data_IF_245783300184
#
_entry.id   IF_245783300184
#
_cell.length_a   1.000
_cell.length_b   1.000
_cell.length_c   1.000
_cell.angle_alpha   90.00
_cell.angle_beta   90.00
_cell.angle_gamma   90.00
#
_symmetry.space_group_name_H-M   'P 1'
#
loop_
_entity.id
_entity.type
_entity.pdbx_description
1 polymer ?
#
# COMPACT_ATOMS: atom_id res chain seq x y z
N UNK A 1 27.61 23.74 -39.61
CA UNK A 1 26.84 22.18 -38.85
C UNK A 1 26.73 22.56 -37.82
N UNK A 2 26.27 22.99 -37.18
CA UNK A 2 26.31 23.48 -35.64
C UNK A 2 25.91 22.57 -34.59
N UNK A 3 26.71 21.86 -33.76
CA UNK A 3 26.53 20.84 -32.38
C UNK A 3 26.10 21.31 -31.47
N UNK A 4 24.25 20.87 -32.08
CA UNK A 4 23.29 21.22 -29.90
C UNK A 4 22.83 20.04 -30.21
N UNK A 5 23.59 18.68 -30.03
CA UNK A 5 22.99 17.56 -29.46
C UNK A 5 23.09 18.34 -28.00
N UNK A 6 22.14 19.40 -26.92
CA UNK A 6 22.41 19.27 -26.01
C UNK A 6 20.86 19.07 -25.35
N UNK A 7 21.04 17.99 -25.27
CA UNK A 7 19.84 16.53 -24.90
C UNK A 7 19.86 16.41 -23.56
N UNK A 8 20.24 17.35 -22.47
CA UNK A 8 20.84 17.58 -21.21
C UNK A 8 19.98 17.39 -20.57
N UNK A 9 19.04 16.23 -20.27
CA UNK A 9 18.98 15.84 -18.91
C UNK A 9 17.26 16.22 -18.23
N UNK A 10 16.27 16.16 -18.76
CA UNK A 10 15.00 16.51 -18.21
C UNK A 10 14.75 14.91 -17.75
N UNK A 11 15.47 14.77 -16.73
CA UNK A 11 14.96 13.82 -15.30
C UNK A 11 14.13 14.49 -14.82
N UNK A 12 12.54 14.22 -15.19
CA UNK A 12 11.29 14.66 -14.77
C UNK A 12 11.15 13.67 -13.37
N UNK A 13 12.04 13.52 -12.22
CA UNK A 13 11.56 12.87 -11.05
C UNK A 13 10.45 13.94 -10.56
N UNK A 14 9.04 14.03 -10.86
CA UNK A 14 8.24 13.73 -9.87
C UNK A 14 6.69 13.38 -11.03
N UNK A 15 6.28 11.95 -10.92
CA UNK A 15 4.92 11.69 -10.22
C UNK A 15 4.16 10.83 -9.27
N UNK A 16 4.39 12.03 -8.27
CA UNK A 16 3.29 10.94 -6.81
C UNK A 16 2.49 11.83 -7.45
N UNK A 17 1.24 11.38 -6.86
CA UNK A 17 0.16 11.58 -6.50
C UNK A 17 -0.90 11.79 -8.16
N UNK A 18 -1.05 10.74 -8.50
CA UNK A 18 -2.56 10.32 -8.75
C UNK A 18 -3.03 10.03 -7.79
N UNK A 19 -3.70 11.52 -6.76
CA UNK A 19 -5.15 11.26 -6.34
C UNK A 19 -5.88 10.74 -7.43
N UNK A 20 -6.34 9.48 -7.91
CA UNK A 20 -7.33 9.09 -8.58
C UNK A 20 -8.85 9.42 -8.16
N UNK A 21 -8.98 10.56 -8.42
CA UNK A 21 -10.31 11.63 -7.94
C UNK A 21 -11.38 10.39 -8.02
N UNK A 22 -12.52 10.67 -7.00
CA UNK A 22 -13.80 10.45 -7.31
C UNK A 22 -14.71 9.20 -6.75
N UNK A 23 -15.26 9.03 -5.54
CA UNK A 23 -15.69 9.41 -4.75
C UNK A 23 -15.56 10.10 -3.16
N UNK A 24 -16.19 11.28 -3.57
CA UNK A 24 -16.55 12.24 -2.59
C UNK A 24 -18.46 12.10 -2.14
N UNK A 25 -18.05 10.87 -1.39
CA UNK A 25 -19.53 10.03 -1.72
C UNK A 25 -19.47 9.22 -0.72
N UNK A 26 -19.52 9.30 1.02
CA UNK A 26 -19.49 8.77 2.50
C UNK A 26 -18.72 7.71 2.53
N UNK A 27 -17.89 8.46 3.72
CA UNK A 27 -17.45 7.35 5.00
C UNK A 27 -15.87 6.50 4.64
N UNK A 28 -15.35 6.98 3.92
CA UNK A 28 -14.14 6.13 3.64
C UNK A 28 -12.87 7.10 4.14
N UNK A 29 -11.92 6.82 4.90
CA UNK A 29 -11.39 7.33 5.69
C UNK A 29 -10.10 7.99 4.65
N UNK A 30 -9.57 8.86 5.26
CA UNK A 30 -8.47 9.75 4.11
C UNK A 30 -7.33 9.71 4.65
N UNK A 31 -6.69 8.64 4.73
CA UNK A 31 -5.34 7.95 5.15
C UNK A 31 -4.38 8.03 4.23
N UNK A 32 -2.82 8.37 4.31
CA UNK A 32 -1.83 8.16 3.37
C UNK A 32 -1.10 6.86 3.87
N UNK A 33 -0.59 5.95 2.88
CA UNK A 33 0.11 4.86 3.35
C UNK A 33 1.76 5.39 2.56
N UNK A 34 2.94 4.42 3.27
CA UNK A 34 3.48 4.17 2.73
C UNK A 34 4.16 2.74 2.51
N UNK A 35 5.13 2.11 1.70
CA UNK A 35 5.41 0.56 1.70
C UNK A 35 6.62 1.08 1.10
N UNK A 36 7.53 0.45 2.47
CA UNK A 36 8.88 -0.36 2.31
C UNK A 36 9.07 -1.21 1.87
N UNK A 37 10.11 -1.88 0.71
CA UNK A 37 10.28 -3.09 0.39
C UNK A 37 12.02 -3.30 0.45
N UNK A 38 11.54 -4.39 1.51
CA UNK A 38 13.32 -5.70 1.56
C UNK A 38 13.47 -6.24 1.15
N UNK A 39 14.18 -6.40 -0.01
CA UNK A 39 14.49 -7.56 -0.80
C UNK A 39 15.51 -8.70 0.47
N UNK A 40 15.08 -10.17 0.40
CA UNK A 40 15.57 -10.79 1.95
C UNK A 40 15.78 -11.53 1.04
N UNK A 41 15.37 -12.43 2.33
CA UNK A 41 15.27 -14.40 2.69
C UNK A 41 14.55 -14.78 3.39
N UNK A 42 13.04 -14.77 4.24
CA UNK A 42 12.26 -13.75 2.68
C UNK A 42 12.06 -12.64 2.39
N UNK A 43 11.36 -12.07 1.46
CA UNK A 43 11.38 -10.80 1.30
C UNK A 43 10.25 -9.93 2.61
N UNK A 44 9.93 -8.54 2.18
CA UNK A 44 9.31 -8.07 3.50
C UNK A 44 9.32 -7.38 2.83
N UNK A 45 7.89 -6.86 2.61
CA UNK A 45 7.46 -5.80 2.63
C UNK A 45 6.23 -4.88 3.79
N UNK A 46 7.13 -4.00 4.59
CA UNK A 46 6.30 -2.96 5.47
C UNK A 46 5.12 -1.61 4.98
N UNK A 47 4.40 -1.58 5.36
CA UNK A 47 3.40 -0.85 5.40
C UNK A 47 2.89 -0.08 6.42
N UNK A 48 3.11 1.65 6.21
CA UNK A 48 3.28 2.57 7.16
C UNK A 48 1.91 3.58 7.10
N UNK A 49 1.40 3.83 7.90
CA UNK A 49 0.63 5.14 7.91
C UNK A 49 1.23 6.32 7.99
N UNK A 50 1.14 7.05 7.14
CA UNK A 50 1.63 8.60 7.50
C UNK A 50 1.30 9.29 7.76
N UNK A 51 0.05 9.34 7.58
CA UNK A 51 -1.00 10.31 7.62
C UNK A 51 -2.01 10.59 7.26
N UNK A 52 -3.15 11.73 7.79
CA UNK A 52 -4.81 11.32 7.36
C UNK A 52 -5.36 10.71 8.88
N UNK A 53 -6.63 10.39 8.37
CA UNK A 53 -7.48 9.38 9.26
C UNK A 53 -7.05 8.51 9.88
N UNK A 54 -7.04 8.02 11.36
CA UNK A 54 -6.95 7.15 11.76
C UNK A 54 -8.35 5.95 11.27
N UNK A 55 -7.64 4.78 11.06
CA UNK A 55 -8.58 3.69 10.47
C UNK A 55 -8.26 2.13 10.97
N UNK A 56 -9.50 1.76 11.77
CA UNK A 56 -9.27 0.33 12.61
C UNK A 56 -9.01 -0.77 11.68
N UNK A 57 -8.13 -1.59 12.08
CA UNK A 57 -7.41 -3.10 11.77
C UNK A 57 -7.92 -3.60 10.53
N UNK A 58 -9.59 -4.17 11.67
CA UNK A 58 -10.30 -5.30 11.06
C UNK A 58 -11.14 -4.82 9.35
N UNK A 59 -10.96 -3.02 9.44
CA UNK A 59 -11.31 -2.71 8.20
C UNK A 59 -10.53 -3.02 6.73
N UNK A 60 -9.23 -3.09 7.51
CA UNK A 60 -8.03 -3.11 6.38
C UNK A 60 -8.17 -4.78 5.70
N UNK A 61 -7.53 -4.22 4.54
CA UNK A 61 -7.03 -6.12 4.23
C UNK A 61 -6.61 -5.49 2.96
N UNK A 62 -5.09 -6.37 3.09
CA UNK A 62 -4.41 -6.62 1.30
C UNK A 62 -4.52 -7.44 0.81
N UNK A 63 -4.55 -7.29 -0.62
CA UNK A 63 -4.34 -8.20 -1.76
C UNK A 63 -3.51 -8.19 -2.29
N UNK A 64 -2.50 -9.34 -2.71
CA UNK A 64 -1.34 -10.02 -2.90
C UNK A 64 -1.13 -10.34 -4.60
N UNK A 65 -0.94 -10.14 -5.85
CA UNK A 65 -0.63 -11.04 -6.52
C UNK A 65 0.83 -10.72 -7.00
N UNK A 66 0.90 -12.22 -8.21
CA UNK A 66 2.67 -11.87 -8.79
C UNK A 66 3.32 -12.39 -7.83
N UNK A 67 3.40 -12.62 -6.23
CA UNK A 67 4.35 -12.86 -5.56
C UNK A 67 4.54 -14.39 -5.78
N UNK A 68 5.71 -14.74 -5.40
CA UNK A 68 6.38 -16.57 -4.90
C UNK A 68 5.58 -16.78 -3.57
N UNK A 69 4.20 -17.17 -3.76
CA UNK A 69 3.64 -17.72 -1.97
C UNK A 69 2.83 -16.60 -2.07
N UNK A 70 2.21 -16.83 -0.89
CA UNK A 70 1.20 -15.59 -0.09
C UNK A 70 0.30 -14.93 -1.32
N UNK A 71 0.19 -15.72 -2.34
CA UNK A 71 -1.27 -14.64 -3.25
C UNK A 71 -2.44 -14.66 -2.38
N UNK A 72 -3.00 -13.63 -2.98
CA UNK A 72 -4.60 -13.82 -2.36
C UNK A 72 -4.69 -12.18 -1.65
N UNK A 73 -5.82 -12.93 -0.54
CA UNK A 73 -6.18 -11.54 0.27
C UNK A 73 -5.95 -11.63 1.64
N UNK A 74 -5.72 -11.02 2.06
CA UNK A 74 -5.01 -11.28 3.33
C UNK A 74 -5.63 -10.35 4.36
N UNK A 75 -6.10 -10.57 6.28
CA UNK A 75 -7.18 -9.72 6.72
C UNK A 75 -5.53 -8.81 7.11
N UNK A 76 -5.65 -7.59 7.39
CA UNK A 76 -4.77 -6.38 7.89
C UNK A 76 -4.31 -7.16 9.23
N UNK A 77 -4.88 -7.72 10.28
CA UNK A 77 -4.48 -7.96 11.64
C UNK A 77 -3.91 -9.44 11.04
N UNK A 78 -3.94 -10.18 10.26
CA UNK A 78 -3.27 -11.75 9.90
C UNK A 78 -1.92 -11.42 9.89
N UNK A 79 -1.28 -10.17 9.51
CA UNK A 79 -0.26 -9.67 8.82
C UNK A 79 1.04 -9.85 9.66
N UNK A 80 1.01 -9.31 10.62
CA UNK A 80 1.74 -9.12 12.00
C UNK A 80 1.54 -9.96 12.93
N UNK A 81 -0.01 -10.23 13.17
CA UNK A 81 -0.70 -10.85 14.00
C UNK A 81 -0.59 -10.43 15.89
N UNK A 82 -0.11 -9.05 15.99
CA UNK A 82 -0.12 -8.71 16.76
C UNK A 82 -1.87 -7.57 16.80
N UNK A 83 -2.21 -7.13 16.13
CA UNK A 83 -3.79 -6.49 15.94
C UNK A 83 -4.46 -7.18 16.27
N UNK A 84 -5.51 -6.73 17.18
CA UNK A 84 -6.94 -7.27 16.89
C UNK A 84 -7.83 -6.38 16.34
N UNK A 85 -8.88 -6.68 15.80
CA UNK A 85 -9.77 -5.91 14.98
C UNK A 85 -9.98 -4.46 15.06
N UNK A 86 -9.92 -4.29 16.29
CA UNK A 86 -10.63 -2.97 17.42
C UNK A 86 -9.13 -2.10 17.49
N UNK A 87 -8.20 -2.53 16.89
CA UNK A 87 -6.74 -1.65 16.84
C UNK A 87 -6.68 -0.53 15.89
N UNK A 88 -6.68 0.40 16.53
CA UNK A 88 -5.86 1.82 15.52
C UNK A 88 -5.15 1.85 14.97
N UNK A 89 -5.18 2.12 13.87
CA UNK A 89 -3.96 2.59 12.88
C UNK A 89 -3.78 4.21 12.85
N UNK A 90 -3.02 4.52 13.01
CA UNK A 90 -2.55 5.89 13.22
C UNK A 90 -1.34 6.57 12.67
N UNK A 91 -0.92 7.29 12.44
CA UNK A 91 0.56 7.96 11.81
C UNK A 91 1.09 7.36 12.66
N UNK A 92 2.33 6.90 12.26
CA UNK A 92 3.63 6.06 12.80
C UNK A 92 3.22 4.83 12.83
N UNK A 93 2.27 4.27 12.50
CA UNK A 93 1.68 2.92 12.68
C UNK A 93 2.27 2.01 11.36
N UNK A 94 3.26 1.01 11.81
CA UNK A 94 3.51 0.32 10.90
C UNK A 94 3.24 -1.47 10.76
N UNK A 95 3.22 -2.31 9.79
CA UNK A 95 2.94 -3.54 9.80
C UNK A 95 3.89 -3.95 8.52
N UNK A 96 4.72 -5.17 9.12
CA UNK A 96 5.56 -5.50 8.50
C UNK A 96 4.77 -7.23 7.14
N UNK A 97 4.63 -7.36 5.91
CA UNK A 97 3.98 -8.42 5.38
C UNK A 97 5.40 -8.80 4.96
N UNK A 98 5.48 -10.60 5.06
CA UNK A 98 6.64 -11.21 5.80
C UNK A 98 5.92 -12.67 4.89
N UNK A 99 4.92 -12.72 4.00
CA UNK A 99 4.57 -14.01 4.27
C UNK A 99 4.64 -14.62 2.91
N UNK A 100 5.36 -14.00 1.80
CA UNK A 100 6.04 -14.36 0.50
C UNK A 100 7.20 -14.81 0.93
N UNK A 101 7.44 -16.25 -0.37
CA UNK A 101 9.14 -15.76 -0.25
C UNK A 101 9.48 -15.05 -1.63
N UNK A 102 9.24 -14.69 -2.24
CA UNK A 102 9.33 -13.41 -3.47
C UNK A 102 8.84 -12.20 -3.73
N UNK A 103 8.91 -10.92 -3.56
CA UNK A 103 7.86 -10.12 -4.15
C UNK A 103 7.97 -9.89 -5.15
N UNK A 104 9.33 -9.68 -6.05
CA UNK A 104 10.15 -9.09 -6.82
C UNK A 104 9.14 -8.92 -8.52
N UNK A 105 8.14 -9.69 -8.67
CA UNK A 105 7.00 -9.54 -9.22
C UNK A 105 5.83 -9.01 -9.18
N UNK A 106 5.63 -8.39 -7.35
CA UNK A 106 4.62 -8.71 -6.88
C UNK A 106 3.63 -7.29 -7.23
N UNK A 107 2.31 -7.24 -6.78
CA UNK A 107 1.36 -6.54 -6.61
C UNK A 107 0.95 -6.38 -5.47
N UNK A 108 0.92 -5.23 -4.39
CA UNK A 108 0.12 -5.62 -3.14
C UNK A 108 -0.82 -3.88 -3.54
N UNK A 109 -2.07 -4.16 -2.90
CA UNK A 109 -3.12 -3.24 -2.84
C UNK A 109 -3.72 -3.35 -1.38
N UNK A 110 -3.14 -1.90 -0.76
CA UNK A 110 -4.27 -1.75 0.47
C UNK A 110 -5.42 -1.60 0.84
N UNK A 111 -6.53 -2.23 0.64
CA UNK A 111 -7.68 -1.75 1.09
C UNK A 111 -8.98 -1.60 2.28
N UNK A 112 -9.33 -0.88 1.89
CA UNK A 112 -10.35 -0.76 3.30
C UNK A 112 -11.66 -1.22 2.78
N UNK A 113 -12.55 -1.26 4.18
CA UNK A 113 -14.14 -1.93 3.87
C UNK A 113 -14.40 -1.28 4.75
N UNK A 114 -16.26 -0.82 4.32
CA UNK A 114 -16.99 0.08 5.13
C UNK A 114 -17.39 -0.86 6.00
N UNK A 115 -17.78 -0.17 7.00
CA UNK A 115 -18.42 -1.35 8.03
C UNK A 115 -19.79 -1.51 7.99
N UNK A 116 -20.40 -0.67 7.13
CA UNK A 116 -21.83 -0.04 7.12
C UNK A 116 -22.52 -0.17 5.59
N UNK A 117 -21.60 -0.45 5.11
CA UNK A 117 -22.40 -0.48 3.44
C UNK A 117 -21.82 -1.40 2.67
N UNK A 118 -21.40 -2.64 2.89
CA UNK A 118 -20.08 -4.16 2.17
C UNK A 118 -18.97 -2.96 1.21
N UNK A 119 -18.89 -1.99 0.98
CA UNK A 119 -18.39 -0.74 -0.27
C UNK A 119 -16.92 -1.40 0.57
N UNK A 120 -15.96 -1.62 -0.38
CA UNK A 120 -14.65 -1.45 -0.43
C UNK A 120 -13.85 -0.39 -0.98
N UNK A 121 -12.37 0.07 -0.70
CA UNK A 121 -11.97 1.29 -1.83
C UNK A 121 -10.45 0.96 -1.59
N UNK A 122 -9.70 0.93 -2.49
CA UNK A 122 -8.27 0.72 -2.37
C UNK A 122 -7.58 1.88 -1.59
N UNK A 123 -6.98 2.07 -1.10
CA UNK A 123 -6.44 2.76 -0.80
C UNK A 123 -4.93 3.59 -0.86
N UNK A 124 -4.01 2.58 -1.07
CA UNK A 124 -3.25 2.34 -1.69
C UNK A 124 -2.40 1.15 -2.66
N UNK A 125 -1.50 1.72 -3.38
CA UNK A 125 -1.04 0.44 -4.20
C UNK A 125 0.42 0.15 -3.98
N UNK A 126 1.00 -0.43 -4.14
CA UNK A 126 3.02 -0.93 -4.76
C UNK A 126 2.79 -1.65 -5.47
N UNK A 127 3.80 -1.60 -6.31
CA UNK A 127 4.36 -2.63 -7.55
C UNK A 127 5.59 -2.65 -6.83
N UNK A 128 6.00 -3.84 -7.41
CA UNK A 128 7.46 -4.55 -7.11
C UNK A 128 8.26 -3.81 -8.36
N UNK A 129 9.56 -3.32 -7.80
CA UNK A 129 10.74 -2.49 -8.46
C UNK A 129 11.52 -3.21 -9.86
#
# INVERSE_FOLDING_TARGET
>A
MVAITVLLAATAATFFLDFGSGNLGQNAPQAAFSFDYDAGSPDSLTIEHRSGDSVQAGHLYITVSGASGANGQHDFTSIDGTLADSSKITAGSQVTFSGASDLSDATVTLNWKSPDSGKSIQLASWEAP
#
